data_IF_113626729415
#
_entry.id   IF_113626729415
#
_cell.length_a   1.000
_cell.length_b   1.000
_cell.length_c   1.000
_cell.angle_alpha   90.00
_cell.angle_beta   90.00
_cell.angle_gamma   90.00
#
_symmetry.space_group_name_H-M   'P 1'
#
loop_
_entity.id
_entity.type
_entity.pdbx_description
1 polymer ?
#
# COMPACT_ATOMS: atom_id res chain seq x y z
N UNK A 1 -10.83 -34.05 14.81
CA UNK A 1 -11.32 -32.94 14.96
C UNK A 1 -10.89 -31.96 13.46
N UNK A 2 -12.55 -32.14 12.51
CA UNK A 2 -12.05 -31.73 11.32
C UNK A 2 -11.51 -29.78 11.25
N UNK A 3 -11.10 -29.23 10.75
CA UNK A 3 -10.61 -27.79 11.04
C UNK A 3 -12.16 -27.51 10.22
N UNK A 4 -12.36 -26.38 11.07
CA UNK A 4 -13.91 -25.60 11.01
C UNK A 4 -13.84 -24.22 9.54
N UNK A 5 -14.82 -24.30 9.22
CA UNK A 5 -14.84 -24.05 7.55
C UNK A 5 -15.36 -22.64 7.69
N UNK A 6 -15.37 -22.09 8.78
CA UNK A 6 -15.83 -20.36 9.38
C UNK A 6 -15.24 -19.71 8.54
N UNK A 7 -14.46 -19.69 7.40
CA UNK A 7 -13.79 -18.73 6.74
C UNK A 7 -14.40 -18.93 5.13
N UNK A 8 -14.80 -20.08 4.98
CA UNK A 8 -16.07 -20.07 3.89
C UNK A 8 -17.53 -19.79 4.05
N UNK A 9 -18.05 -19.75 5.47
CA UNK A 9 -19.49 -19.10 5.68
C UNK A 9 -19.31 -18.27 4.42
N UNK A 10 -18.80 -16.93 4.50
CA UNK A 10 -19.43 -15.68 3.53
C UNK A 10 -19.27 -16.12 2.33
N UNK A 11 -18.18 -16.94 1.58
CA UNK A 11 -18.29 -17.61 0.45
C UNK A 11 -19.44 -18.10 -0.09
N UNK A 12 -19.96 -18.72 0.97
CA UNK A 12 -20.80 -19.51 1.03
C UNK A 12 -21.84 -18.65 1.03
N UNK A 13 -22.49 -17.57 1.64
CA UNK A 13 -23.81 -16.68 1.53
C UNK A 13 -23.82 -16.04 0.55
N UNK A 14 -22.63 -15.68 0.01
CA UNK A 14 -22.59 -15.07 -1.60
C UNK A 14 -22.60 -15.74 -2.56
N UNK A 15 -23.15 -17.37 -2.50
CA UNK A 15 -22.74 -18.08 -3.69
C UNK A 15 -21.30 -17.96 -4.80
N UNK A 16 -20.32 -17.56 -3.78
CA UNK A 16 -19.30 -17.59 -4.93
C UNK A 16 -18.41 -18.98 -4.98
N UNK A 17 -19.15 -20.30 -4.02
CA UNK A 17 -18.50 -21.41 -3.98
C UNK A 17 -19.37 -22.30 -4.95
N UNK A 18 -18.74 -22.91 -5.09
CA UNK A 18 -18.78 -24.02 -6.75
C UNK A 18 -18.56 -25.45 -6.60
N UNK A 19 -19.59 -26.37 -7.22
CA UNK A 19 -18.98 -27.61 -7.40
C UNK A 19 -18.36 -28.03 -5.89
N UNK A 20 -17.37 -28.85 -6.03
CA UNK A 20 -17.05 -29.54 -4.81
C UNK A 20 -16.84 -29.08 -3.42
N UNK A 21 -16.48 -27.50 -3.25
CA UNK A 21 -15.94 -26.68 -2.48
C UNK A 21 -16.89 -26.58 -1.44
N UNK A 22 -18.49 -26.39 -2.17
CA UNK A 22 -19.69 -25.94 -1.94
C UNK A 22 -20.42 -27.16 -1.55
N UNK A 23 -20.05 -28.47 -1.53
CA UNK A 23 -20.24 -29.39 -0.99
C UNK A 23 -19.83 -29.52 0.13
N UNK A 24 -18.37 -29.62 0.07
CA UNK A 24 -17.35 -29.80 1.71
C UNK A 24 -17.94 -28.74 2.64
N UNK A 25 -18.45 -27.60 2.15
CA UNK A 25 -19.07 -26.57 3.23
C UNK A 25 -20.53 -27.29 3.59
N UNK A 26 -21.17 -27.88 2.63
CA UNK A 26 -22.42 -28.11 2.93
C UNK A 26 -22.65 -29.46 4.00
N UNK A 27 -21.80 -30.09 3.64
CA UNK A 27 -21.68 -31.27 4.66
C UNK A 27 -20.78 -31.09 5.75
N UNK A 28 -20.01 -30.09 6.17
CA UNK A 28 -19.46 -29.79 7.33
C UNK A 28 -20.41 -29.26 7.95
N UNK A 29 -21.71 -28.45 7.74
CA UNK A 29 -22.19 -27.01 8.33
C UNK A 29 -23.43 -28.42 9.11
N UNK A 30 -23.61 -29.56 8.29
CA UNK A 30 -24.59 -30.68 8.41
C UNK A 30 -24.44 -31.42 9.67
N UNK A 31 -22.36 -31.66 10.36
CA UNK A 31 -22.44 -32.26 11.01
C UNK A 31 -21.69 -31.34 12.08
N UNK A 32 -21.33 -30.20 12.08
CA UNK A 32 -20.65 -29.14 13.01
C UNK A 32 -21.68 -28.01 13.19
N UNK A 33 -22.38 -28.27 15.07
CA UNK A 33 -23.03 -27.49 15.39
C UNK A 33 -22.45 -26.07 15.73
N UNK A 34 -21.24 -25.97 15.84
CA UNK A 34 -20.71 -24.40 15.90
C UNK A 34 -20.85 -23.46 14.36
N UNK A 35 -20.32 -24.31 13.17
CA UNK A 35 -20.01 -23.52 11.71
C UNK A 35 -21.30 -23.23 11.55
N UNK A 36 -22.69 -24.45 12.04
CA UNK A 36 -24.12 -23.72 11.53
C UNK A 36 -24.70 -22.96 12.41
N UNK A 37 -24.41 -22.80 13.55
CA UNK A 37 -24.91 -21.37 14.73
C UNK A 37 -24.21 -19.80 13.97
N UNK A 38 -23.15 -20.67 13.05
CA UNK A 38 -22.29 -19.05 12.85
C UNK A 38 -23.33 -18.97 11.71
N UNK A 39 -23.03 -19.83 10.74
CA UNK A 39 -24.37 -19.43 9.02
C UNK A 39 -25.65 -19.16 9.65
N UNK A 40 -26.23 -19.57 10.89
CA UNK A 40 -27.52 -18.76 11.35
C UNK A 40 -27.10 -17.32 11.91
N UNK A 41 -26.37 -17.09 12.37
CA UNK A 41 -25.98 -15.44 12.55
C UNK A 41 -25.71 -15.03 11.66
N UNK A 42 -25.07 -15.04 10.55
CA UNK A 42 -24.89 -14.43 9.56
C UNK A 42 -26.11 -14.05 8.27
N UNK A 43 -26.46 -15.34 8.57
CA UNK A 43 -28.08 -15.14 7.62
C UNK A 43 -29.07 -14.38 8.52
N UNK A 44 -29.32 -14.09 9.73
CA UNK A 44 -29.96 -13.66 10.87
C UNK A 44 -29.73 -12.00 10.55
N UNK A 45 -28.83 -11.63 10.81
CA UNK A 45 -27.94 -10.46 10.32
C UNK A 45 -28.37 -9.94 8.78
N UNK A 46 -27.69 -10.44 7.75
CA UNK A 46 -28.33 -10.38 6.48
C UNK A 46 -29.10 -9.51 6.39
N UNK A 47 -30.58 -10.77 7.23
CA UNK A 47 -31.89 -10.24 7.30
C UNK A 47 -32.18 -9.00 7.70
N UNK A 48 -31.38 -8.51 9.07
CA UNK A 48 -32.25 -7.21 9.29
C UNK A 48 -31.27 -6.44 8.69
N UNK A 49 -30.17 -6.12 8.12
CA UNK A 49 -29.94 -5.46 7.07
C UNK A 49 -30.78 -5.58 5.87
N UNK A 50 -31.17 -6.09 5.11
CA UNK A 50 -32.10 -5.85 4.24
C UNK A 50 -33.58 -5.49 5.14
N UNK A 51 -33.98 -5.37 5.86
CA UNK A 51 -34.95 -4.83 6.68
C UNK A 51 -34.55 -3.13 7.04
N UNK A 52 -33.75 -2.62 7.47
CA UNK A 52 -32.84 -1.93 7.42
C UNK A 52 -32.92 -0.74 6.18
N UNK A 53 -32.64 -1.51 4.80
CA UNK A 53 -32.55 -1.07 3.70
C UNK A 53 -33.44 -0.05 2.94
N UNK A 54 -33.52 1.24 3.02
CA UNK A 54 -34.78 1.92 2.44
C UNK A 54 -35.08 1.29 1.34
N UNK A 55 -36.45 0.96 0.79
CA UNK A 55 -37.26 0.43 -0.41
C UNK A 55 -37.07 1.71 -1.00
N UNK A 56 -35.87 1.73 -2.02
CA UNK A 56 -35.93 2.95 -3.01
C UNK A 56 -36.71 2.69 -4.30
N UNK A 57 -37.81 3.03 -4.55
CA UNK A 57 -38.66 2.92 -5.80
C UNK A 57 -37.99 3.30 -7.16
N UNK A 58 -37.24 2.63 -7.83
CA UNK A 58 -36.93 2.97 -9.23
C UNK A 58 -37.76 4.58 -9.82
N UNK A 59 -36.72 5.59 -10.02
CA UNK A 59 -37.81 6.58 -10.89
C UNK A 59 -38.11 6.19 -11.97
N UNK A 60 -39.60 6.46 -12.76
CA UNK A 60 -40.27 6.01 -13.51
C UNK A 60 -39.28 6.42 -14.95
N UNK A 61 -38.49 7.48 -14.94
CA UNK A 61 -37.87 7.53 -16.14
C UNK A 61 -36.92 6.78 -16.28
N UNK A 62 -35.95 6.61 -15.20
CA UNK A 62 -34.88 5.50 -15.15
C UNK A 62 -35.22 4.00 -15.74
N UNK A 63 -36.56 3.88 -15.45
CA UNK A 63 -37.62 2.28 -16.04
C UNK A 63 -37.47 2.33 -17.46
N UNK A 64 -37.87 3.63 -17.73
CA UNK A 64 -38.31 3.76 -19.58
C UNK A 64 -37.26 4.00 -19.98
N UNK A 65 -36.25 4.58 -19.18
CA UNK A 65 -34.59 4.74 -20.20
C UNK A 65 -34.31 3.21 -20.53
N UNK A 66 -34.55 1.92 -19.45
CA UNK A 66 -33.72 0.79 -19.51
C UNK A 66 -34.57 -0.01 -20.57
N UNK A 67 -35.75 0.23 -20.42
CA UNK A 67 -36.91 -0.32 -21.38
C UNK A 67 -36.63 0.01 -22.69
N UNK A 68 -36.19 0.93 -22.97
CA UNK A 68 -35.83 1.69 -24.41
C UNK A 68 -34.60 1.05 -24.60
N UNK A 69 -33.51 0.68 -23.81
CA UNK A 69 -32.36 0.18 -24.43
C UNK A 69 -32.41 -1.03 -24.34
N UNK A 70 -33.37 -1.81 -23.84
CA UNK A 70 -33.93 -3.15 -24.51
C UNK A 70 -35.16 -3.38 -25.47
N UNK A 71 -35.61 -2.60 -26.08
CA UNK A 71 -36.56 -2.63 -27.22
C UNK A 71 -35.31 -2.52 -28.17
N UNK A 72 -35.26 -4.11 -29.14
CA UNK A 72 -34.97 -3.86 -29.96
C UNK A 72 -35.80 -3.11 -31.65
N UNK A 73 -35.35 -2.52 -32.05
CA UNK A 73 -36.25 -1.73 -33.18
C UNK A 73 -36.14 -2.94 -34.10
N UNK A 74 -37.52 -3.96 -34.43
CA UNK A 74 -38.00 -4.46 -35.47
C UNK A 74 -37.85 -3.69 -36.61
N UNK A 75 -37.09 -4.16 -37.69
CA UNK A 75 -37.22 -3.92 -39.23
C UNK A 75 -36.62 -2.85 -39.99
N UNK A 76 -35.42 -2.62 -40.28
CA UNK A 76 -35.33 -2.38 -41.71
C UNK A 76 -34.22 -3.26 -42.63
N UNK A 77 -34.65 -3.87 -43.76
CA UNK A 77 -33.35 -4.99 -44.05
C UNK A 77 -32.74 -4.05 -45.33
N UNK A 78 -31.59 -4.37 -45.15
CA UNK A 78 -30.50 -4.64 -46.34
C UNK A 78 -30.41 -3.42 -47.54
N UNK A 79 -29.14 -2.33 -46.54
CA UNK A 79 -28.40 -1.95 -47.56
C UNK A 79 -26.91 -1.63 -47.23
N UNK A 80 -26.78 -1.69 -45.46
CA UNK A 80 -26.19 -1.26 -44.84
C UNK A 80 -24.99 -1.91 -44.79
N UNK A 81 -25.01 -3.36 -45.23
CA UNK A 81 -24.03 -4.64 -44.69
C UNK A 81 -22.26 -4.43 -45.22
N UNK A 82 -22.32 -3.53 -46.42
CA UNK A 82 -20.72 -3.40 -46.33
C UNK A 82 -19.82 -2.26 -45.76
N UNK A 83 -20.52 -1.49 -45.38
CA UNK A 83 -20.08 -0.65 -43.82
C UNK A 83 -20.30 -0.93 -42.75
N UNK A 84 -20.95 -2.00 -41.98
CA UNK A 84 -21.67 -2.26 -41.35
C UNK A 84 -20.12 -3.13 -40.81
N UNK A 85 -19.36 -4.34 -41.99
CA UNK A 85 -18.73 -5.60 -41.85
C UNK A 85 -17.23 -3.96 -41.19
N UNK A 86 -16.85 -3.06 -41.72
CA UNK A 86 -15.78 -2.27 -41.84
C UNK A 86 -15.73 -1.81 -40.18
N UNK A 87 -17.14 -1.20 -39.88
CA UNK A 87 -17.34 -0.46 -38.27
C UNK A 87 -16.77 -1.55 -37.36
N UNK A 88 -17.80 -2.71 -37.77
CA UNK A 88 -17.15 -4.00 -36.45
C UNK A 88 -15.87 -4.10 -36.67
N UNK A 89 -15.29 -4.54 -37.77
CA UNK A 89 -13.89 -4.63 -37.21
C UNK A 89 -13.06 -3.30 -36.45
N UNK A 90 -13.23 -2.24 -36.63
CA UNK A 90 -12.72 -1.44 -36.23
C UNK A 90 -13.08 -0.97 -34.81
N UNK A 91 -14.88 -1.37 -34.27
CA UNK A 91 -14.74 -1.41 -32.78
C UNK A 91 -14.28 -3.04 -32.58
N UNK A 92 -14.14 -3.83 -33.12
CA UNK A 92 -13.30 -5.18 -32.49
C UNK A 92 -11.93 -5.34 -32.00
N UNK A 93 -11.22 -4.25 -33.27
CA UNK A 93 -9.84 -3.80 -32.93
C UNK A 93 -9.82 -2.72 -32.05
N UNK A 94 -10.36 -2.12 -31.50
CA UNK A 94 -10.62 -1.20 -30.47
C UNK A 94 -10.83 -1.79 -29.15
N UNK A 95 -11.96 -2.56 -29.26
CA UNK A 95 -11.91 -3.32 -27.78
C UNK A 95 -10.77 -4.01 -27.70
N UNK A 96 -10.41 -4.90 -28.34
CA UNK A 96 -9.09 -6.03 -28.53
C UNK A 96 -7.70 -4.86 -27.86
N UNK A 97 -8.03 -3.62 -28.42
CA UNK A 97 -6.69 -3.17 -28.06
C UNK A 97 -6.97 -1.87 -26.54
N UNK A 98 -8.32 -2.07 -26.17
CA UNK A 98 -8.92 -1.84 -25.28
C UNK A 98 -8.63 -2.50 -23.98
N UNK A 99 -9.24 -4.03 -24.13
CA UNK A 99 -8.73 -5.53 -23.12
C UNK A 99 -7.19 -5.59 -23.01
N UNK A 100 -6.73 -5.19 -24.28
CA UNK A 100 -5.27 -5.85 -24.05
C UNK A 100 -4.12 -4.71 -23.17
N UNK A 101 -5.13 -3.90 -23.47
CA UNK A 101 -4.36 -2.30 -22.34
C UNK A 101 -4.21 -2.43 -21.02
N UNK A 102 -6.09 -2.63 -21.00
CA UNK A 102 -6.39 -2.70 -19.30
C UNK A 102 -5.66 -3.90 -19.02
N UNK A 103 -5.94 -4.94 -19.60
CA UNK A 103 -5.28 -6.62 -18.97
C UNK A 103 -3.56 -6.32 -18.23
N UNK A 104 -2.58 -5.11 -19.49
CA UNK A 104 -1.61 -4.80 -19.22
C UNK A 104 -1.05 -4.23 -18.45
N UNK A 105 -2.59 -2.91 -18.20
CA UNK A 105 -2.09 -2.10 -16.90
C UNK A 105 -2.66 -2.58 -15.72
N UNK A 106 -3.65 -3.29 -15.57
CA UNK A 106 -3.84 -4.25 -14.25
C UNK A 106 -2.76 -5.22 -14.51
N UNK A 107 -2.13 -6.05 -14.84
CA UNK A 107 -1.03 -7.12 -14.68
C UNK A 107 0.54 -6.01 -13.83
N UNK A 108 0.41 -4.93 -15.04
CA UNK A 108 1.26 -3.92 -14.21
C UNK A 108 1.00 -3.37 -12.87
N UNK A 109 -0.10 -3.47 -12.47
CA UNK A 109 -0.80 -2.68 -11.31
C UNK A 109 -0.53 -4.18 -10.23
N UNK A 110 -1.17 -5.11 -10.36
CA UNK A 110 -0.51 -6.55 -10.00
C UNK A 110 0.39 -6.78 -9.45
N UNK A 111 1.87 -7.24 -10.35
CA UNK A 111 2.95 -7.56 -10.90
C UNK A 111 3.39 -6.07 -9.52
N UNK A 112 3.57 -4.61 -9.80
CA UNK A 112 3.95 -3.63 -8.80
C UNK A 112 3.04 -3.87 -7.25
N UNK A 113 2.05 -4.40 -7.27
CA UNK A 113 1.49 -4.56 -5.98
C UNK A 113 2.13 -5.99 -5.17
N UNK A 114 2.33 -7.01 -5.83
CA UNK A 114 3.10 -8.18 -5.69
C UNK A 114 4.45 -7.85 -5.31
N UNK A 115 4.89 -6.58 -5.81
CA UNK A 115 6.96 -6.43 -5.91
C UNK A 115 6.81 -5.50 -4.62
N UNK A 116 5.89 -5.18 -4.14
CA UNK A 116 5.75 -3.54 -3.08
C UNK A 116 6.35 -4.20 -1.65
N UNK A 117 7.12 -3.47 -1.23
CA UNK A 117 8.11 -3.95 -0.16
C UNK A 117 7.26 -3.96 1.28
N UNK A 118 6.67 -5.10 2.22
CA UNK A 118 6.11 -5.15 3.10
C UNK A 118 6.49 -3.82 4.15
N UNK A 119 8.42 -3.58 4.14
CA UNK A 119 8.15 -2.25 4.93
C UNK A 119 7.93 -1.01 4.42
N UNK A 120 8.21 -0.87 3.15
CA UNK A 120 8.02 0.19 2.57
C UNK A 120 6.61 0.59 2.97
N UNK A 121 5.50 -0.14 2.27
CA UNK A 121 4.31 -0.19 3.07
C UNK A 121 4.49 0.47 4.58
N UNK A 122 4.57 -0.58 5.32
CA UNK A 122 4.48 0.01 6.90
C UNK A 122 4.84 1.32 7.16
N UNK A 123 6.47 2.09 6.42
CA UNK A 123 7.12 3.02 6.93
C UNK A 123 6.14 4.11 5.98
N UNK A 124 5.33 4.08 4.78
CA UNK A 124 4.42 4.61 4.39
C UNK A 124 2.98 5.35 5.37
N UNK A 125 2.81 3.80 5.94
CA UNK A 125 1.57 4.23 6.43
C UNK A 125 2.23 4.50 7.74
N UNK A 126 2.93 4.20 8.81
CA UNK A 126 3.60 5.04 9.61
C UNK A 126 3.63 6.57 9.92
N UNK A 127 4.48 6.85 8.82
CA UNK A 127 4.66 7.98 8.29
C UNK A 127 2.97 9.01 8.36
N UNK A 128 2.06 8.61 7.26
CA UNK A 128 1.02 9.08 7.00
C UNK A 128 -0.01 8.93 8.56
N UNK A 129 0.53 8.30 9.33
CA UNK A 129 -0.60 8.19 10.91
C UNK A 129 0.44 9.11 12.06
N UNK A 130 1.30 9.40 11.61
CA UNK A 130 2.17 10.01 12.41
C UNK A 130 1.79 12.03 12.14
N UNK A 131 1.94 12.33 10.36
CA UNK A 131 1.51 13.01 10.17
C UNK A 131 0.22 13.28 10.44
N UNK A 132 -0.57 12.78 10.71
CA UNK A 132 -2.20 12.59 11.20
C UNK A 132 -2.47 13.23 12.55
N UNK A 133 -1.42 13.10 13.38
CA UNK A 133 -1.25 12.94 15.25
C UNK A 133 -2.07 11.93 15.61
N UNK A 134 -2.47 10.82 14.77
CA UNK A 134 -3.01 9.55 15.12
C UNK A 134 -1.80 8.78 15.99
N UNK A 135 -0.37 9.13 15.47
CA UNK A 135 0.68 8.80 16.11
C UNK A 135 1.86 8.83 17.14
N UNK A 136 1.64 9.38 18.88
CA UNK A 136 2.63 9.50 19.07
C UNK A 136 3.81 9.29 19.77
N UNK A 137 4.93 10.08 19.56
CA UNK A 137 5.96 10.15 19.53
C UNK A 137 6.53 9.43 20.94
N UNK A 138 6.84 8.23 21.76
CA UNK A 138 7.31 7.95 22.80
C UNK A 138 8.17 8.46 23.41
N UNK A 139 9.46 8.87 22.77
CA UNK A 139 10.45 9.98 23.12
C UNK A 139 10.27 10.97 22.53
N UNK A 140 10.42 12.64 23.10
CA UNK A 140 10.44 13.83 22.40
C UNK A 140 12.01 13.91 22.86
N UNK A 141 13.26 14.13 21.77
CA UNK A 141 14.37 14.56 21.91
C UNK A 141 14.86 15.55 20.52
N UNK A 142 15.64 16.21 20.95
CA UNK A 142 16.82 16.64 19.23
C UNK A 142 17.96 16.38 19.73
N UNK A 143 18.23 15.14 20.64
CA UNK A 143 19.76 14.82 20.71
C UNK A 143 19.84 13.14 20.10
N UNK A 144 20.60 13.05 18.78
CA UNK A 144 20.67 11.72 18.53
C UNK A 144 20.97 10.49 19.68
N UNK A 145 22.33 11.06 20.19
CA UNK A 145 22.40 10.09 21.30
C UNK A 145 21.87 9.38 22.04
N UNK A 146 20.39 10.68 22.73
CA UNK A 146 19.52 10.36 23.67
C UNK A 146 18.51 9.53 22.94
N UNK A 147 18.45 9.41 21.75
CA UNK A 147 17.26 8.82 20.86
C UNK A 147 18.06 7.06 20.53
N UNK A 148 19.22 7.77 20.24
CA UNK A 148 19.68 5.55 20.38
C UNK A 148 20.34 5.60 21.84
N UNK A 149 20.38 5.81 22.35
CA UNK A 149 20.26 5.35 23.80
C UNK A 149 18.85 4.85 24.34
N UNK A 150 18.06 5.52 23.79
CA UNK A 150 16.68 4.72 24.12
C UNK A 150 16.17 3.85 23.65
N UNK A 151 16.79 3.57 22.17
CA UNK A 151 16.61 2.05 21.67
C UNK A 151 17.56 0.91 22.06
N UNK A 152 18.25 1.69 22.46
CA UNK A 152 19.50 0.20 22.95
C UNK A 152 18.91 -1.05 23.11
N UNK A 153 17.89 -0.85 24.23
CA UNK A 153 17.21 -1.84 25.33
C UNK A 153 16.35 -2.75 24.42
N UNK A 154 15.61 -1.86 23.85
CA UNK A 154 14.13 -2.34 22.59
C UNK A 154 14.16 -2.62 21.37
N UNK A 155 15.72 -2.74 20.59
CA UNK A 155 15.27 -3.56 19.25
C UNK A 155 16.75 -4.25 19.62
N UNK A 156 16.85 -5.39 18.92
CA UNK A 156 17.58 -6.47 18.41
C UNK A 156 18.85 -6.06 17.98
N UNK A 157 19.07 -4.31 17.40
CA UNK A 157 20.57 -4.18 16.99
C UNK A 157 20.78 -2.86 17.61
N UNK A 158 22.21 -2.43 16.93
CA UNK A 158 22.63 -1.25 17.74
C UNK A 158 22.44 0.05 16.56
N UNK A 159 21.22 0.59 16.60
CA UNK A 159 21.06 2.32 16.55
C UNK A 159 21.83 3.16 16.57
N UNK A 160 22.59 3.69 15.84
CA UNK A 160 23.46 5.04 15.56
C UNK A 160 23.11 6.09 14.78
N UNK A 161 22.09 7.32 15.26
CA UNK A 161 22.20 8.12 14.43
C UNK A 161 23.15 8.68 13.60
N UNK A 162 23.20 9.42 12.66
CA UNK A 162 24.39 10.73 12.48
C UNK A 162 24.02 11.69 13.30
N UNK A 163 24.97 12.19 13.85
CA UNK A 163 25.27 13.57 14.36
C UNK A 163 25.94 14.31 13.52
N UNK A 164 24.99 15.64 13.49
CA UNK A 164 25.32 16.58 12.52
C UNK A 164 26.27 17.57 12.88
N UNK A 165 27.38 16.77 12.99
CA UNK A 165 28.79 18.28 13.48
C UNK A 165 28.47 19.11 12.82
N UNK A 166 27.73 20.57 13.45
CA UNK A 166 28.22 21.78 12.45
C UNK A 166 29.21 22.26 12.33
N UNK A 167 29.38 22.56 11.34
CA UNK A 167 30.16 22.99 10.54
C UNK A 167 30.24 24.04 10.33
N UNK A 168 31.63 24.98 11.42
CA UNK A 168 31.26 26.41 11.35
C UNK A 168 30.44 27.29 10.69
N UNK A 169 28.97 27.59 11.84
CA UNK A 169 27.79 28.38 11.47
C UNK A 169 27.02 28.10 10.25
N UNK A 170 26.69 27.26 9.81
CA UNK A 170 25.52 26.87 9.49
C UNK A 170 24.61 26.61 9.73
N UNK A 171 23.22 26.59 9.87
CA UNK A 171 22.35 25.75 10.72
C UNK A 171 22.18 24.87 10.33
N UNK A 172 21.65 23.88 11.34
CA UNK A 172 20.81 22.09 10.66
C UNK A 172 19.95 22.39 9.72
N UNK A 173 20.28 21.93 8.27
CA UNK A 173 19.05 21.29 7.50
C UNK A 173 17.49 20.65 7.98
N UNK A 174 17.99 19.86 9.08
CA UNK A 174 16.82 19.65 9.91
C UNK A 174 16.63 19.71 11.59
N UNK A 175 15.86 18.96 11.81
CA UNK A 175 15.37 19.32 13.20
C UNK A 175 15.11 18.01 13.51
N UNK A 176 15.44 16.43 14.36
CA UNK A 176 15.35 15.87 15.03
C UNK A 176 13.72 15.97 16.09
N UNK A 177 12.75 15.12 16.07
CA UNK A 177 11.50 15.30 16.63
C UNK A 177 11.31 14.60 17.78
N UNK A 178 11.77 13.68 17.68
CA UNK A 178 11.61 12.24 18.29
C UNK A 178 11.75 10.84 17.64
N UNK A 179 11.25 9.81 18.62
CA UNK A 179 10.89 8.46 18.02
C UNK A 179 10.35 7.86 18.68
N UNK A 180 9.55 6.50 18.30
CA UNK A 180 8.79 5.33 18.65
C UNK A 180 9.30 4.22 18.32
N UNK A 181 8.64 2.46 18.87
CA UNK A 181 8.58 1.77 18.60
C UNK A 181 7.59 1.56 17.83
N UNK A 182 8.01 0.69 16.53
CA UNK A 182 6.91 0.30 15.48
C UNK A 182 6.72 -1.36 15.39
N UNK A 183 5.99 -1.96 15.72
CA UNK A 183 6.06 -3.73 15.43
C UNK A 183 6.03 -3.99 13.90
N UNK A 184 7.24 -4.72 13.59
CA UNK A 184 6.76 -5.10 12.45
C UNK A 184 7.53 -6.99 12.23
N UNK A 185 6.67 -7.84 11.81
CA UNK A 185 6.59 -9.01 12.21
C UNK A 185 6.41 -9.74 13.65
N UNK A 186 7.31 -10.54 13.93
CA UNK A 186 7.76 -10.77 15.20
C UNK A 186 8.59 -9.95 16.36
N UNK A 187 8.81 -8.91 15.62
CA UNK A 187 9.94 -7.78 15.96
C UNK A 187 9.42 -6.40 16.13
N UNK A 188 10.36 -5.78 16.18
CA UNK A 188 10.30 -4.03 16.23
C UNK A 188 11.01 -3.24 15.76
N UNK A 189 10.93 -2.33 14.64
CA UNK A 189 11.46 -0.90 13.82
C UNK A 189 11.53 -0.34 14.61
N UNK A 190 12.71 1.09 14.23
CA UNK A 190 12.76 2.12 15.17
C UNK A 190 12.19 3.23 14.42
N UNK A 191 11.42 3.89 14.72
CA UNK A 191 10.91 4.38 13.82
C UNK A 191 11.14 6.35 14.61
N UNK A 192 12.13 7.05 13.37
CA UNK A 192 12.31 8.50 13.91
C UNK A 192 12.32 9.33 13.02
N UNK A 193 11.72 10.54 13.81
CA UNK A 193 11.04 11.63 12.59
C UNK A 193 11.78 13.00 12.85
N UNK A 194 12.01 13.53 11.88
CA UNK A 194 12.61 14.87 11.26
C UNK A 194 11.79 15.72 10.64
N UNK A 195 11.83 17.04 10.78
CA UNK A 195 11.53 17.73 10.40
C UNK A 195 12.56 18.84 9.40
N UNK A 196 12.46 19.19 8.21
CA UNK A 196 13.19 20.13 7.40
C UNK A 196 12.30 20.95 6.74
N UNK A 197 12.77 21.86 6.25
CA UNK A 197 11.76 22.72 5.58
C UNK A 197 10.54 23.35 6.36
N UNK A 198 10.66 22.64 7.43
CA UNK A 198 8.65 22.58 8.06
C UNK A 198 8.16 21.42 6.78
N UNK A 199 8.68 20.43 6.69
CA UNK A 199 7.82 19.15 6.07
C UNK A 199 8.46 18.18 6.83
N UNK A 200 7.71 17.29 7.12
CA UNK A 200 7.89 16.24 8.08
C UNK A 200 8.34 15.31 7.49
N UNK A 201 9.54 14.06 7.82
CA UNK A 201 10.70 13.29 7.24
C UNK A 201 10.50 12.26 8.13
N UNK A 202 10.65 10.66 7.70
CA UNK A 202 10.87 9.94 8.68
C UNK A 202 11.37 8.53 8.07
N UNK A 203 12.14 8.33 9.39
CA UNK A 203 13.39 7.00 9.01
C UNK A 203 12.87 5.81 10.10
N UNK A 204 12.59 5.16 9.19
CA UNK A 204 12.15 3.42 9.80
C UNK A 204 13.33 2.44 9.31
N UNK A 205 13.62 1.90 10.60
CA UNK A 205 15.08 1.00 11.07
C UNK A 205 14.66 -0.05 11.47
N UNK A 206 14.89 -1.32 10.70
CA UNK A 206 15.20 -2.63 11.16
C UNK A 206 16.48 -3.37 10.72
N UNK A 207 16.67 -5.03 11.35
CA UNK A 207 17.35 -5.66 11.19
C UNK A 207 17.04 -6.10 9.55
N UNK A 208 18.39 -6.26 8.68
CA UNK A 208 18.64 -7.04 7.60
C UNK A 208 17.87 -8.52 7.54
N UNK A 209 17.90 -9.47 8.51
CA UNK A 209 17.64 -10.65 8.77
C UNK A 209 15.91 -10.36 9.09
N UNK A 210 15.01 -9.35 8.79
CA UNK A 210 14.08 -9.23 9.42
C UNK A 210 12.97 -8.45 7.87
N UNK A 211 13.81 -7.83 7.55
CA UNK A 211 13.54 -7.14 5.73
C UNK A 211 14.34 -6.79 4.75
N UNK A 212 14.43 -7.33 3.82
CA UNK A 212 15.34 -6.61 3.11
C UNK A 212 14.57 -5.35 1.92
N UNK A 213 15.37 -4.53 1.34
CA UNK A 213 14.74 -3.71 1.11
C UNK A 213 14.38 -4.66 -0.62
N UNK A 214 13.09 -4.14 -0.99
CA UNK A 214 12.32 -4.85 -2.53
C UNK A 214 11.38 -3.94 -3.21
N UNK A 215 11.05 -4.27 -4.11
CA UNK A 215 10.17 -3.17 -4.88
C UNK A 215 10.55 -2.01 -5.96
N UNK A 216 9.89 -1.46 -6.14
CA UNK A 216 9.80 -0.21 -6.77
C UNK A 216 11.07 0.29 -7.82
N UNK A 217 11.48 0.74 -8.07
CA UNK A 217 12.51 1.53 -8.62
C UNK A 217 14.20 1.22 -8.27
N UNK A 218 15.29 0.82 -8.77
CA UNK A 218 16.70 -0.14 -8.60
C UNK A 218 16.92 1.26 -8.52
N UNK A 219 17.96 2.10 -7.60
CA UNK A 219 18.52 3.37 -8.10
C UNK A 219 20.36 2.84 -7.24
N UNK A 220 21.44 2.68 -8.02
CA UNK A 220 22.41 2.81 -7.69
C UNK A 220 23.45 3.75 -7.68
N UNK A 221 23.95 4.14 -6.29
CA UNK A 221 24.95 5.03 -6.13
C UNK A 221 25.67 4.63 -4.60
N UNK A 222 26.70 4.93 -4.77
CA UNK A 222 28.25 4.70 -3.83
C UNK A 222 27.84 3.45 -3.48
N UNK A 223 28.04 2.22 -4.08
CA UNK A 223 27.76 1.10 -3.96
C UNK A 223 26.88 0.56 -3.03
N UNK A 224 25.86 1.38 -2.99
CA UNK A 224 24.30 0.60 -2.19
C UNK A 224 23.06 0.98 -3.43
N UNK A 225 22.33 0.15 -3.22
CA UNK A 225 21.26 -0.08 -3.73
C UNK A 225 20.03 0.59 -3.08
N UNK A 226 19.19 1.18 -3.86
CA UNK A 226 17.82 1.73 -3.08
C UNK A 226 17.15 1.42 -4.10
N UNK A 227 15.56 1.07 -3.28
CA UNK A 227 14.96 0.98 -3.81
C UNK A 227 13.81 2.03 -3.92
N UNK A 228 13.15 2.83 -4.96
CA UNK A 228 12.61 3.64 -4.68
C UNK A 228 10.60 3.60 -4.92
N UNK A 229 10.23 4.06 -3.93
CA UNK A 229 8.60 3.81 -4.32
C UNK A 229 7.71 5.15 -3.92
N UNK A 230 6.85 5.11 -4.87
CA UNK A 230 5.56 5.97 -4.62
C UNK A 230 4.04 5.18 -3.98
N UNK A 231 3.75 5.45 -2.65
CA UNK A 231 3.03 4.68 -1.54
C UNK A 231 2.40 5.64 -0.88
N UNK A 232 0.85 5.93 -1.53
CA UNK A 232 -0.15 6.88 -1.04
C UNK A 232 0.34 8.57 -1.23
N UNK A 233 0.71 8.80 -2.18
CA UNK A 233 1.38 10.49 -2.36
C UNK A 233 3.23 10.58 -1.32
N UNK A 234 3.58 9.63 -1.09
CA UNK A 234 4.18 9.48 0.27
C UNK A 234 5.82 8.33 -0.86
N UNK A 235 6.83 10.02 -0.91
CA UNK A 235 8.09 8.97 -1.90
C UNK A 235 9.28 8.19 -0.59
N UNK A 236 9.02 6.77 -0.79
CA UNK A 236 9.75 5.96 0.06
C UNK A 236 10.70 5.50 -0.20
N UNK A 237 12.26 5.36 -0.02
CA UNK A 237 13.05 5.17 -0.08
C UNK A 237 13.34 3.79 0.84
N UNK A 238 13.84 2.74 0.36
CA UNK A 238 14.65 1.50 1.10
C UNK A 238 15.66 1.77 0.49
N UNK A 239 16.81 0.96 1.35
CA UNK A 239 18.00 0.32 1.12
C UNK A 239 18.84 -0.54 2.31
N UNK A 240 19.40 -1.33 2.22
CA UNK A 240 20.26 -2.01 3.35
C UNK A 240 21.83 -1.21 3.38
N UNK A 241 22.30 -1.59 4.39
CA UNK A 241 23.61 -0.59 5.10
C UNK A 241 24.01 -1.12 6.61
N UNK A 242 25.25 -1.77 6.39
CA UNK A 242 25.84 -3.15 7.37
C UNK A 242 24.84 -3.37 8.60
N UNK A 243 24.32 -4.24 7.77
CA UNK A 243 23.03 -5.55 8.14
C UNK A 243 21.76 -5.20 9.25
N UNK A 244 21.64 -3.43 8.71
CA UNK A 244 20.11 -2.68 9.11
C UNK A 244 19.77 -2.54 7.65
N UNK A 245 18.45 -2.52 7.71
CA UNK A 245 17.46 -2.12 6.45
C UNK A 245 16.59 -0.56 7.07
N UNK A 246 16.60 0.31 6.26
CA UNK A 246 16.23 1.30 6.29
C UNK A 246 15.29 1.60 5.23
N UNK A 247 13.87 2.63 5.78
CA UNK A 247 12.74 3.62 5.36
C UNK A 247 12.80 4.74 5.19
N UNK A 248 13.22 5.66 4.54
CA UNK A 248 13.01 7.19 4.45
C UNK A 248 12.04 7.68 3.71
N UNK A 249 10.58 8.07 4.37
CA UNK A 249 9.28 8.92 3.84
C UNK A 249 9.61 9.92 4.15
N UNK A 250 9.42 10.88 2.98
CA UNK A 250 8.95 12.24 2.75
C UNK A 250 8.19 12.54 1.58
N UNK A 251 7.56 13.80 1.60
CA UNK A 251 7.17 14.44 0.38
C UNK A 251 7.30 15.46 -0.45
N UNK A 252 8.75 15.04 -0.39
CA UNK A 252 9.27 16.24 -1.34
C UNK A 252 9.58 15.81 -2.38
N UNK A 253 9.53 17.02 -3.25
CA UNK A 253 9.10 16.82 -5.03
C UNK A 253 9.88 15.90 -5.64
N UNK A 254 11.50 16.05 -5.20
CA UNK A 254 12.56 15.69 -5.80
C UNK A 254 12.96 14.01 -4.68
N UNK A 255 13.30 13.30 -5.84
CA UNK A 255 12.81 11.74 -5.37
C UNK A 255 13.40 11.26 -4.49
N UNK A 256 13.29 11.90 -3.13
CA UNK A 256 13.62 11.62 -1.90
C UNK A 256 15.53 11.62 -1.34
N UNK A 257 15.68 12.79 -2.87
CA UNK A 257 17.30 13.25 -2.69
C UNK A 257 17.45 13.97 -1.53
N UNK A 258 16.41 15.06 -1.33
CA UNK A 258 16.72 15.97 -0.30
C UNK A 258 16.94 15.43 1.06
N UNK A 259 15.83 14.83 1.09
CA UNK A 259 15.89 13.52 2.53
C UNK A 259 16.68 13.15 3.07
N UNK A 260 17.77 12.78 2.14
CA UNK A 260 19.00 12.18 2.40
C UNK A 260 20.29 12.99 3.25
N UNK A 261 19.97 14.23 3.00
CA UNK A 261 20.60 15.21 3.92
C UNK A 261 20.35 14.98 5.47
N UNK A 262 19.43 14.26 6.26
CA UNK A 262 19.10 14.23 7.21
C UNK A 262 20.26 13.16 7.61
N UNK A 263 21.20 12.01 6.93
CA UNK A 263 21.59 11.11 6.84
C UNK A 263 23.09 11.69 6.54
N UNK A 264 23.33 12.85 5.56
CA UNK A 264 24.90 12.73 4.81
C UNK A 264 24.98 14.16 4.56
N UNK A 265 25.00 14.72 5.92
CA UNK A 265 25.54 16.36 5.99
C UNK A 265 26.26 16.97 5.40
N UNK A 266 27.53 16.34 4.71
CA UNK A 266 28.84 16.91 4.15
C UNK A 266 28.79 17.10 2.80
N UNK A 267 29.13 18.93 2.76
CA UNK A 267 29.02 18.79 1.68
C UNK A 267 29.71 18.43 0.45
N UNK A 268 30.67 17.34 0.42
CA UNK A 268 30.88 16.07 -0.52
C UNK A 268 30.27 15.46 -0.98
N UNK A 269 29.27 15.13 0.49
CA UNK A 269 27.76 14.03 0.28
C UNK A 269 27.37 14.97 -0.78
N UNK A 270 26.88 15.92 -0.49
CA UNK A 270 25.54 16.96 -1.18
C UNK A 270 25.80 17.14 -2.57
N UNK A 271 27.62 17.25 -2.52
CA UNK A 271 27.90 17.58 -4.53
C UNK A 271 27.64 15.82 -4.91
N UNK A 272 27.99 14.95 -3.94
CA UNK A 272 27.58 13.72 -4.89
C UNK A 272 25.87 12.92 -4.75
N UNK A 273 24.89 13.87 -4.42
CA UNK A 273 23.68 14.05 -3.87
C UNK A 273 23.06 14.83 -5.47
N UNK A 274 23.69 15.65 -5.66
CA UNK A 274 23.29 16.46 -6.87
C UNK A 274 23.58 16.00 -8.36
N UNK A 275 24.84 14.92 -8.78
CA UNK A 275 24.82 14.15 -9.55
C UNK A 275 23.89 13.21 -9.72
N UNK A 276 23.25 12.89 -8.87
CA UNK A 276 22.02 11.75 -8.96
C UNK A 276 20.85 12.80 -9.89
N UNK A 277 21.19 13.72 -10.07
CA UNK A 277 19.85 14.48 -10.49
C UNK A 277 20.33 14.51 -12.12
N UNK A 278 21.30 13.99 -13.22
CA UNK A 278 21.64 13.71 -14.66
C UNK A 278 21.28 12.45 -14.80
#
# INVERSE_FOLDING_TARGET
MGEHVVHLIELYLDEELQGEERRQVEMHIAECTECRARLEREQHFMALLAHARPLYDVPENVRRHIEQLWARPSGTRIRVFKWALGLATVILAAFVVRVLVHDNVRRSAVDRANHRSEFALLAADTHQRWVRGQLPLEIRSQSPEEISAWFADKVPFNLKLPSFRELSGQPKPYQLEGARLVGFKNDYAAYITYRMRNRPISLLVTSETVARPSGGEEIRSQGLVFHFEEINGWKVLTWSDRGLTYALVSDFEERGQASCMVCHPSASEQRKLEDLRR
#
